data_IF_649625873251
#
_entry.id   IF_649625873251
#
_cell.length_a   1.000
_cell.length_b   1.000
_cell.length_c   1.000
_cell.angle_alpha   90.00
_cell.angle_beta   90.00
_cell.angle_gamma   90.00
#
_symmetry.space_group_name_H-M   'P 1'
#
loop_
_entity.id
_entity.type
_entity.pdbx_description
1 polymer ?
#
# COMPACT_ATOMS: atom_id res chain seq x y z
N UNK A 1 5.52 27.13 1.52
CA UNK A 1 6.15 27.94 0.42
C UNK A 1 7.31 28.36 2.07
N UNK A 2 8.37 28.06 2.63
CA UNK A 2 9.55 28.15 3.50
C UNK A 2 10.23 29.31 2.48
N UNK A 3 10.47 30.40 2.73
CA UNK A 3 11.58 31.41 1.94
C UNK A 3 12.41 31.01 2.26
N UNK A 4 13.26 30.57 1.19
CA UNK A 4 14.79 30.10 1.61
C UNK A 4 15.09 31.71 1.48
N UNK A 5 15.98 31.32 2.40
CA UNK A 5 16.85 32.37 3.12
C UNK A 5 18.17 32.46 1.54
N UNK A 6 17.87 33.42 0.41
CA UNK A 6 19.29 33.59 -0.09
C UNK A 6 20.16 33.87 0.77
N UNK A 7 21.23 32.62 0.41
CA UNK A 7 22.26 32.59 1.55
C UNK A 7 23.66 33.60 0.76
N UNK A 8 23.67 34.25 1.49
CA UNK A 8 24.50 35.58 0.74
C UNK A 8 25.99 35.07 0.21
N UNK A 9 26.61 34.81 0.76
CA UNK A 9 27.67 33.48 0.41
C UNK A 9 27.37 32.99 -0.43
N UNK A 10 26.63 31.90 -0.46
CA UNK A 10 26.34 30.80 -1.74
C UNK A 10 26.17 31.98 -3.19
N UNK A 11 25.26 33.49 -2.91
CA UNK A 11 25.35 33.88 -4.06
C UNK A 11 26.36 34.47 -4.89
N UNK A 12 27.11 35.21 -3.39
CA UNK A 12 28.48 35.52 -3.91
C UNK A 12 29.61 34.47 -4.34
N UNK A 13 29.36 33.54 -4.27
CA UNK A 13 30.61 32.18 -4.74
C UNK A 13 30.16 32.17 -6.36
N UNK A 14 28.43 32.03 -6.68
CA UNK A 14 27.71 32.28 -7.59
C UNK A 14 28.59 33.10 -8.78
N UNK A 15 28.23 33.96 -8.39
CA UNK A 15 28.67 35.41 -8.79
C UNK A 15 30.24 35.29 -9.33
N UNK A 16 31.31 34.40 -8.48
CA UNK A 16 32.46 34.41 -8.81
C UNK A 16 32.81 33.04 -9.31
N UNK A 17 31.91 32.47 -9.39
CA UNK A 17 31.78 31.21 -10.83
C UNK A 17 31.31 31.87 -11.68
N UNK A 18 30.51 32.41 -12.10
CA UNK A 18 29.92 33.11 -13.32
C UNK A 18 30.76 34.09 -14.00
N UNK A 19 31.48 35.26 -13.04
CA UNK A 19 32.22 36.26 -13.65
C UNK A 19 33.53 36.07 -13.88
N UNK A 20 33.66 34.61 -13.74
CA UNK A 20 35.14 33.65 -13.88
C UNK A 20 36.44 35.13 -12.97
N UNK A 21 35.78 35.41 -11.70
CA UNK A 21 36.44 35.91 -10.46
C UNK A 21 37.06 35.62 -9.73
N UNK A 22 38.05 35.82 -9.00
CA UNK A 22 38.83 35.46 -7.64
C UNK A 22 38.12 36.32 -6.59
N UNK A 23 37.66 35.68 -5.57
CA UNK A 23 37.02 36.03 -4.41
C UNK A 23 37.60 34.99 -3.25
N UNK A 24 37.88 35.77 -1.99
CA UNK A 24 38.54 35.17 -1.44
C UNK A 24 37.52 34.53 -0.23
N UNK A 25 37.42 33.80 0.25
CA UNK A 25 36.07 33.42 1.39
C UNK A 25 37.42 32.42 2.43
N UNK A 26 36.97 32.68 3.76
CA UNK A 26 37.87 31.91 4.69
C UNK A 26 37.65 30.43 4.67
N UNK A 27 38.38 29.85 5.81
CA UNK A 27 37.70 28.27 6.10
C UNK A 27 36.23 28.27 6.11
N UNK A 28 35.69 28.98 7.33
CA UNK A 28 34.36 28.97 8.07
C UNK A 28 33.25 29.52 6.54
N UNK A 29 33.15 30.39 5.92
CA UNK A 29 32.65 30.79 4.80
C UNK A 29 32.44 29.58 3.90
N UNK A 30 33.60 29.05 3.35
CA UNK A 30 33.62 27.72 2.45
C UNK A 30 32.83 26.81 3.35
N UNK A 31 32.70 26.70 4.36
CA UNK A 31 32.01 25.70 4.87
C UNK A 31 30.17 25.53 4.91
N UNK A 32 30.49 27.08 5.35
CA UNK A 32 28.81 27.34 4.96
C UNK A 32 28.22 27.50 3.48
N UNK A 33 28.81 27.75 2.58
CA UNK A 33 28.14 27.32 1.37
C UNK A 33 28.50 26.31 0.81
N UNK A 34 29.38 25.24 1.28
CA UNK A 34 29.29 23.42 1.00
C UNK A 34 28.05 22.63 1.37
N UNK A 35 28.19 23.29 2.78
CA UNK A 35 26.72 22.68 3.68
C UNK A 35 25.42 23.27 3.14
N UNK A 36 25.41 24.62 2.74
CA UNK A 36 24.18 25.11 1.83
C UNK A 36 23.83 24.17 1.02
N UNK A 37 25.07 23.77 -0.40
CA UNK A 37 24.70 23.12 -1.57
C UNK A 37 24.43 21.76 -0.85
N UNK A 38 24.73 20.83 0.04
CA UNK A 38 24.37 19.84 0.48
C UNK A 38 22.98 20.03 0.51
N UNK A 39 22.48 20.69 1.59
CA UNK A 39 21.23 20.92 1.59
C UNK A 39 20.18 21.06 0.77
N UNK A 40 20.46 21.17 -0.52
CA UNK A 40 19.88 21.94 -1.44
C UNK A 40 19.84 20.85 -2.28
N UNK A 41 20.74 19.31 -1.86
CA UNK A 41 20.60 18.36 -2.83
C UNK A 41 21.78 18.63 -3.96
N UNK A 42 22.15 19.79 -4.36
CA UNK A 42 22.88 20.42 -5.25
C UNK A 42 24.39 19.94 -5.01
N UNK A 43 24.68 18.29 -5.12
CA UNK A 43 26.26 18.00 -5.07
C UNK A 43 27.47 18.25 -6.20
N UNK A 44 26.83 18.74 -7.12
CA UNK A 44 27.50 19.51 -8.15
C UNK A 44 28.45 20.96 -8.15
N UNK A 45 27.21 21.71 -7.34
CA UNK A 45 27.94 22.73 -6.60
C UNK A 45 29.30 22.88 -5.13
N UNK A 46 28.16 21.95 -4.58
CA UNK A 46 28.98 21.47 -3.28
C UNK A 46 30.39 20.66 -3.54
N UNK A 47 30.45 20.19 -4.80
CA UNK A 47 31.85 19.44 -5.09
C UNK A 47 32.46 20.72 -5.75
N UNK A 48 32.23 21.85 -6.31
CA UNK A 48 32.70 23.29 -6.67
C UNK A 48 33.42 23.95 -5.94
N UNK A 49 32.86 23.78 -5.01
CA UNK A 49 32.68 24.73 -3.39
C UNK A 49 33.84 24.24 -3.10
N UNK A 50 34.07 22.54 -2.35
CA UNK A 50 35.03 21.88 -2.34
C UNK A 50 36.11 22.38 -2.82
N UNK A 51 36.35 21.86 -4.35
CA UNK A 51 37.64 21.71 -5.07
C UNK A 51 38.34 23.63 -5.18
N UNK A 52 37.26 24.94 -4.79
CA UNK A 52 37.40 25.73 -5.00
C UNK A 52 38.50 26.20 -3.39
N UNK A 53 37.94 26.11 -2.50
CA UNK A 53 37.96 25.94 -0.94
C UNK A 53 39.51 24.99 -0.57
N UNK A 54 39.70 23.97 -1.20
CA UNK A 54 41.48 23.22 -1.12
C UNK A 54 42.17 23.94 -2.06
N UNK A 55 41.88 24.76 -3.02
CA UNK A 55 42.78 25.59 -3.74
C UNK A 55 43.75 26.56 -2.81
N UNK A 56 43.12 27.40 -1.85
CA UNK A 56 43.14 28.28 -1.00
C UNK A 56 43.38 27.63 0.42
N UNK A 57 42.91 26.72 0.72
CA UNK A 57 43.05 26.04 2.48
C UNK A 57 43.34 24.71 2.25
N UNK A 58 44.52 24.32 1.42
CA UNK A 58 44.72 22.62 1.28
C UNK A 58 44.84 21.70 2.44
N UNK A 59 45.02 22.68 3.34
CA UNK A 59 45.33 21.82 4.84
C UNK A 59 44.45 21.59 5.67
N UNK A 60 43.32 22.43 5.55
CA UNK A 60 42.44 22.53 5.92
C UNK A 60 41.55 21.12 6.12
N UNK A 61 41.40 20.63 7.64
CA UNK A 61 40.83 19.07 8.51
C UNK A 61 39.54 19.04 8.05
N UNK A 62 39.04 20.29 8.11
CA UNK A 62 37.14 20.59 8.45
C UNK A 62 36.91 20.70 6.75
N UNK A 63 37.09 21.41 5.59
CA UNK A 63 36.80 21.19 4.47
C UNK A 63 36.89 19.68 3.75
N UNK A 64 38.13 19.01 4.33
CA UNK A 64 38.45 17.76 3.92
C UNK A 64 37.38 16.65 4.25
N UNK A 65 36.84 17.04 5.39
CA UNK A 65 35.82 16.15 5.95
C UNK A 65 34.53 16.51 5.48
N UNK A 66 33.98 17.61 4.80
CA UNK A 66 33.12 18.28 3.79
C UNK A 66 33.08 17.62 2.32
N UNK A 67 34.36 17.33 2.12
CA UNK A 67 34.44 16.88 0.52
C UNK A 67 34.21 15.29 0.69
N UNK A 68 34.94 14.73 2.16
CA UNK A 68 34.12 13.38 2.66
C UNK A 68 32.64 13.13 2.44
N UNK A 69 31.86 14.17 3.10
CA UNK A 69 30.57 14.49 2.70
C UNK A 69 30.20 14.11 1.32
N UNK A 70 30.87 15.17 0.65
CA UNK A 70 30.33 15.07 -0.63
C UNK A 70 30.24 14.16 -1.39
N UNK A 71 31.64 13.09 -0.90
CA UNK A 71 32.12 12.21 -1.89
C UNK A 71 31.03 10.89 -1.62
N UNK A 72 30.32 10.88 -0.37
CA UNK A 72 29.14 9.99 -0.11
C UNK A 72 28.15 10.17 -0.87
N UNK A 73 27.70 11.37 -0.88
CA UNK A 73 26.23 11.71 -1.75
C UNK A 73 26.49 11.75 -2.99
N UNK A 74 27.68 12.03 -3.41
CA UNK A 74 28.13 11.44 -5.16
C UNK A 74 28.45 10.09 -4.98
N UNK A 75 28.13 9.14 -4.41
CA UNK A 75 28.60 7.63 -4.36
C UNK A 75 29.89 7.09 -4.62
N UNK A 76 30.27 8.12 -4.37
CA UNK A 76 32.01 8.09 -4.57
C UNK A 76 32.76 6.98 -3.86
N UNK A 77 32.67 5.78 -3.21
CA UNK A 77 32.93 5.34 -1.98
C UNK A 77 34.39 5.15 -2.09
N UNK A 78 35.04 4.94 -3.62
CA UNK A 78 36.40 4.80 -3.60
C UNK A 78 37.47 6.27 -3.12
N UNK A 79 37.16 7.07 -3.71
CA UNK A 79 37.90 8.48 -3.22
C UNK A 79 37.20 8.61 -1.54
N UNK A 80 36.09 8.44 -1.30
CA UNK A 80 35.65 8.88 -0.34
C UNK A 80 36.61 7.49 0.91
N UNK A 81 36.86 6.72 0.23
CA UNK A 81 37.67 5.53 1.24
C UNK A 81 39.33 6.36 1.47
N UNK A 82 40.16 6.72 0.11
CA UNK A 82 41.09 7.19 0.36
C UNK A 82 41.33 8.03 1.33
N UNK A 83 40.21 8.99 1.53
CA UNK A 83 40.29 10.65 1.94
C UNK A 83 39.77 9.96 3.47
N UNK A 84 39.49 9.04 3.88
CA UNK A 84 39.02 8.27 4.94
C UNK A 84 40.78 7.84 5.59
N UNK A 85 41.14 7.14 5.24
CA UNK A 85 43.13 6.60 5.11
C UNK A 85 43.44 7.74 5.32
N UNK A 86 43.55 8.68 4.95
CA UNK A 86 44.19 10.25 4.61
C UNK A 86 44.22 10.51 5.76
N UNK A 87 42.72 10.94 6.44
CA UNK A 87 42.94 11.72 7.67
C UNK A 87 42.31 10.91 8.81
N UNK A 88 42.28 9.55 8.91
CA UNK A 88 41.98 8.62 10.14
C UNK A 88 42.87 8.86 11.42
N UNK A 89 44.40 9.33 11.15
CA UNK A 89 44.89 9.74 12.06
C UNK A 89 45.03 11.28 12.94
N UNK A 90 44.39 12.25 11.98
CA UNK A 90 44.42 13.58 12.18
C UNK A 90 42.87 14.02 12.62
N UNK A 91 42.25 13.37 12.34
CA UNK A 91 40.72 13.68 12.66
C UNK A 91 39.68 12.64 13.58
N UNK A 92 40.61 12.10 14.76
CA UNK A 92 39.26 10.77 15.17
C UNK A 92 39.02 11.39 16.42
N UNK A 93 39.25 13.08 16.50
CA UNK A 93 38.88 13.89 17.48
C UNK A 93 37.53 14.75 16.79
N UNK A 94 37.01 14.69 15.52
CA UNK A 94 36.35 15.41 14.95
C UNK A 94 35.36 14.67 15.08
N UNK A 95 33.77 14.91 15.79
CA UNK A 95 32.61 14.14 15.44
C UNK A 95 32.20 13.84 14.19
N UNK A 96 32.12 15.65 13.15
CA UNK A 96 31.90 15.25 11.55
C UNK A 96 32.37 14.13 11.03
N UNK A 97 34.10 13.91 11.26
CA UNK A 97 34.40 12.80 10.45
C UNK A 97 34.04 11.69 11.03
N UNK A 98 33.70 11.40 12.25
CA UNK A 98 33.45 10.35 12.48
C UNK A 98 32.11 9.62 11.84
N UNK A 99 31.11 10.60 11.93
CA UNK A 99 29.53 10.79 11.57
C UNK A 99 29.91 10.16 9.81
N UNK A 100 30.75 10.78 9.45
CA UNK A 100 31.24 10.62 7.69
C UNK A 100 31.53 9.22 7.47
N UNK A 101 32.68 8.50 8.64
CA UNK A 101 33.18 7.62 8.34
C UNK A 101 31.96 6.28 8.71
N UNK A 102 31.22 6.73 9.59
CA UNK A 102 30.18 5.64 9.67
C UNK A 102 28.71 5.83 8.49
N UNK A 103 28.40 6.66 8.12
CA UNK A 103 28.18 6.83 6.97
C UNK A 103 28.65 6.43 5.76
N UNK A 104 29.78 6.27 5.59
CA UNK A 104 30.50 5.14 4.56
C UNK A 104 30.46 3.63 4.79
N UNK A 105 30.54 3.07 5.76
CA UNK A 105 30.67 1.80 6.40
C UNK A 105 28.74 1.52 6.37
N UNK A 106 27.99 2.41 6.73
CA UNK A 106 26.33 2.06 6.39
C UNK A 106 26.43 1.94 4.95
N UNK A 107 26.80 2.98 4.29
CA UNK A 107 26.47 2.72 2.53
C UNK A 107 27.26 1.11 2.03
N UNK A 108 28.11 0.81 2.47
CA UNK A 108 28.67 -0.76 2.53
C UNK A 108 28.03 -1.55 2.86
N UNK A 109 27.26 -1.48 3.44
CA UNK A 109 26.38 -2.89 3.81
C UNK A 109 27.23 -2.90 5.42
N UNK A 110 27.88 -2.38 5.71
CA UNK A 110 28.78 -2.95 7.59
C UNK A 110 27.99 -1.89 8.59
N UNK A 111 27.19 -2.36 9.05
CA UNK A 111 26.41 -2.09 10.14
C UNK A 111 27.16 -1.81 11.49
N UNK A 112 27.76 -2.82 11.50
CA UNK A 112 28.79 -2.96 12.88
C UNK A 112 30.23 -2.12 12.80
N UNK A 113 30.28 -2.14 11.83
CA UNK A 113 31.49 -0.93 12.02
C UNK A 113 30.87 0.86 11.64
N UNK A 114 29.55 0.86 10.82
CA UNK A 114 29.36 2.09 11.34
C UNK A 114 28.85 2.24 13.01
N UNK A 115 28.15 1.59 13.61
CA UNK A 115 27.95 1.62 14.80
C UNK A 115 29.15 1.76 16.42
N UNK A 116 30.35 1.45 15.77
CA UNK A 116 31.58 1.66 15.71
C UNK A 116 32.21 3.04 15.98
N UNK A 117 31.98 3.77 14.69
CA UNK A 117 32.55 5.46 14.13
C UNK A 117 31.42 6.07 15.37
N UNK A 118 30.20 5.47 15.33
CA UNK A 118 29.08 6.55 15.78
C UNK A 118 29.13 6.47 17.20
N UNK A 119 29.47 5.19 18.16
CA UNK A 119 29.80 5.18 19.38
C UNK A 119 30.89 5.91 19.60
N UNK A 120 31.82 6.11 18.82
CA UNK A 120 33.12 7.09 19.39
C UNK A 120 33.01 8.51 19.13
N UNK A 121 31.94 9.37 18.10
CA UNK A 121 31.27 10.57 17.97
C UNK A 121 30.51 10.80 19.64
N UNK A 122 29.64 9.52 19.78
CA UNK A 122 29.21 9.97 21.28
C UNK A 122 29.81 9.71 22.15
N UNK A 123 30.95 9.45 22.54
CA UNK A 123 32.09 9.53 23.24
C UNK A 123 33.01 11.09 22.97
N UNK A 124 32.70 11.83 21.73
CA UNK A 124 32.99 13.21 22.25
C UNK A 124 31.59 14.56 22.59
N UNK A 125 30.65 13.85 22.43
CA UNK A 125 29.13 14.60 22.03
C UNK A 125 28.15 14.10 22.37
N UNK A 126 27.95 14.04 23.98
CA UNK A 126 27.02 12.99 24.80
C UNK A 126 25.68 13.47 24.53
N UNK A 127 25.36 13.94 24.13
CA UNK A 127 24.14 14.85 23.55
C UNK A 127 23.27 15.06 22.52
N UNK A 128 23.52 13.93 21.57
CA UNK A 128 23.59 14.57 19.85
C UNK A 128 22.07 12.94 19.62
N UNK A 129 21.43 13.64 19.26
CA UNK A 129 19.98 12.99 19.49
C UNK A 129 20.14 12.18 18.06
N UNK A 130 20.59 12.53 17.02
CA UNK A 130 20.86 12.54 15.44
C UNK A 130 21.43 11.21 15.60
N UNK A 131 23.12 11.28 16.58
CA UNK A 131 23.90 9.69 16.46
C UNK A 131 23.41 8.55 17.19
N UNK A 132 22.31 8.69 18.20
CA UNK A 132 21.58 7.63 18.98
C UNK A 132 20.61 7.07 18.13
N UNK A 133 19.94 8.32 17.12
CA UNK A 133 18.89 7.53 15.96
C UNK A 133 19.86 6.87 14.50
N UNK A 134 20.75 7.61 14.68
CA UNK A 134 21.69 6.66 13.48
C UNK A 134 22.11 5.14 13.90
N UNK A 135 22.45 4.97 15.54
CA UNK A 135 22.51 3.63 15.73
C UNK A 135 21.70 3.04 16.20
N UNK A 136 20.70 3.22 16.52
CA UNK A 136 19.24 2.73 16.41
C UNK A 136 18.98 2.16 14.64
N UNK A 137 18.88 2.98 14.07
CA UNK A 137 18.77 2.52 12.43
C UNK A 137 19.79 1.38 12.21
N UNK A 138 21.03 1.44 12.76
CA UNK A 138 21.95 0.35 12.13
C UNK A 138 21.81 -0.72 12.98
N UNK A 139 21.23 -0.68 14.31
CA UNK A 139 20.68 -2.04 14.99
C UNK A 139 19.32 -2.65 13.87
N UNK A 140 19.01 -2.00 13.51
CA UNK A 140 17.30 -2.65 13.01
C UNK A 140 17.95 -3.19 11.64
N UNK A 141 19.08 -2.44 10.63
CA UNK A 141 19.74 -3.36 10.10
C UNK A 141 19.92 -4.44 10.11
N UNK A 142 20.58 -4.85 11.68
CA UNK A 142 21.18 -5.74 12.09
C UNK A 142 20.26 -6.84 12.61
N UNK A 143 18.80 -6.44 12.10
CA UNK A 143 17.79 -7.20 12.88
C UNK A 143 17.76 -7.75 14.95
N UNK A 144 18.11 -6.70 15.33
CA UNK A 144 18.39 -6.38 16.98
C UNK A 144 17.27 -5.06 17.31
N UNK A 145 16.30 -5.48 17.40
CA UNK A 145 15.19 -4.44 18.05
C UNK A 145 15.49 -4.19 19.53
N UNK A 146 16.07 -4.95 19.87
CA UNK A 146 16.45 -4.43 21.66
C UNK A 146 17.15 -3.85 21.51
N UNK A 147 18.26 -3.50 21.00
CA UNK A 147 19.87 -2.43 20.94
C UNK A 147 19.08 -1.27 20.18
N UNK A 148 18.39 -1.04 18.94
CA UNK A 148 17.34 -0.38 18.51
C UNK A 148 16.59 0.84 19.71
N UNK A 149 15.73 -0.49 20.02
CA UNK A 149 15.10 0.38 21.48
C UNK A 149 15.53 1.21 22.39
N UNK A 150 16.45 0.77 22.89
CA UNK A 150 17.55 1.62 23.43
C UNK A 150 18.24 3.00 23.24
N UNK A 151 18.53 2.89 22.42
CA UNK A 151 19.18 4.00 21.78
C UNK A 151 17.98 4.89 20.32
N UNK A 152 16.99 4.42 20.60
CA UNK A 152 15.71 5.36 20.32
C UNK A 152 14.71 6.23 21.71
N UNK A 153 15.04 6.00 22.57
CA UNK A 153 14.45 6.19 23.70
C UNK A 153 15.85 6.64 24.02
N UNK A 154 17.15 6.87 24.17
CA UNK A 154 17.77 7.60 24.82
C UNK A 154 17.62 8.90 23.62
N UNK A 155 17.15 8.87 21.94
CA UNK A 155 17.04 9.78 21.23
C UNK A 155 16.11 10.86 22.03
N UNK A 156 14.62 9.92 22.62
CA UNK A 156 13.90 10.77 23.10
C UNK A 156 14.12 11.12 24.75
N UNK A 157 15.28 11.02 25.16
CA UNK A 157 15.85 11.38 26.39
C UNK A 157 16.01 13.34 25.92
N UNK A 158 16.74 13.47 24.78
CA UNK A 158 17.84 14.58 24.46
C UNK A 158 16.44 15.50 23.58
N UNK A 159 15.85 14.59 22.79
CA UNK A 159 14.23 15.38 22.31
C UNK A 159 13.59 14.57 22.48
N UNK A 160 12.61 15.03 23.50
CA UNK A 160 11.20 14.39 23.62
C UNK A 160 10.19 14.93 22.23
N UNK A 161 10.15 15.70 21.05
CA UNK A 161 9.64 15.63 20.58
C UNK A 161 9.88 15.23 18.95
N UNK A 162 10.88 14.07 19.13
CA UNK A 162 11.49 13.71 18.13
C UNK A 162 10.07 12.56 17.38
N UNK A 163 9.15 12.80 16.85
CA UNK A 163 8.25 11.84 15.97
C UNK A 163 8.78 10.59 15.50
N UNK A 164 10.33 10.73 14.59
CA UNK A 164 11.18 9.77 14.34
C UNK A 164 11.49 8.88 15.65
N UNK A 165 11.34 8.98 16.28
CA UNK A 165 12.31 8.26 17.49
C UNK A 165 11.46 7.61 18.53
N UNK A 166 10.02 8.05 18.81
CA UNK A 166 9.11 8.12 18.84
C UNK A 166 8.27 6.32 18.56
N UNK A 167 8.06 6.66 16.96
CA UNK A 167 7.71 5.64 15.65
C UNK A 167 8.49 4.40 16.25
N UNK A 168 9.65 4.72 16.23
CA UNK A 168 10.48 3.62 15.97
C UNK A 168 10.73 2.93 17.44
N UNK A 169 10.29 3.64 18.87
CA UNK A 169 10.52 2.92 19.53
C UNK A 169 8.75 1.90 19.93
N UNK A 170 8.02 2.36 19.09
CA UNK A 170 6.48 1.56 18.58
C UNK A 170 6.76 0.44 18.12
N UNK A 171 7.62 0.58 16.84
CA UNK A 171 7.82 -0.52 16.08
C UNK A 171 8.94 -1.58 16.84
N UNK A 172 9.90 -1.27 17.45
CA UNK A 172 10.94 -1.87 18.07
C UNK A 172 9.69 -2.92 19.27
N UNK A 173 8.92 -1.77 20.21
CA UNK A 173 8.17 -3.00 20.88
C UNK A 173 7.44 -3.88 19.95
N UNK A 174 7.08 -3.89 19.14
CA UNK A 174 5.91 -4.62 18.04
C UNK A 174 6.82 -5.89 17.88
N UNK A 175 8.47 -5.43 17.29
CA UNK A 175 9.06 -7.00 17.03
C UNK A 175 9.23 -7.55 17.62
N UNK A 176 9.68 -6.68 19.02
CA UNK A 176 9.78 -7.44 20.33
C UNK A 176 8.97 -8.53 20.95
N UNK A 177 7.30 -8.56 20.32
CA UNK A 177 6.67 -8.90 21.03
C UNK A 177 5.82 -8.15 22.22
N UNK A 178 6.50 -7.04 22.87
CA UNK A 178 5.89 -6.80 23.85
C UNK A 178 5.15 -5.55 24.11
N UNK A 179 3.81 -5.41 24.35
CA UNK A 179 2.04 -5.10 23.36
C UNK A 179 2.26 -4.37 25.28
N UNK A 180 2.55 -4.89 25.98
CA UNK A 180 2.50 -4.31 27.58
C UNK A 180 3.24 -2.97 27.87
N UNK A 181 4.82 -3.61 27.46
CA UNK A 181 5.51 -2.63 27.66
C UNK A 181 5.51 -1.29 26.87
N UNK A 182 5.30 -1.59 25.82
CA UNK A 182 4.74 -0.40 24.75
C UNK A 182 3.43 0.55 25.22
N UNK A 183 3.01 -0.18 25.99
CA UNK A 183 1.84 0.73 26.20
C UNK A 183 2.26 1.55 27.74
N UNK A 184 2.93 0.86 28.68
CA UNK A 184 3.71 1.39 29.72
C UNK A 184 4.24 2.61 29.51
N UNK A 185 4.99 2.54 28.58
CA UNK A 185 5.87 3.52 28.21
C UNK A 185 4.90 4.89 27.28
N UNK A 186 4.12 4.65 26.49
CA UNK A 186 3.03 5.32 25.63
C UNK A 186 2.73 6.19 27.27
N UNK A 187 1.94 5.36 28.57
CA UNK A 187 1.12 6.61 29.32
C UNK A 187 2.63 7.24 30.18
N UNK A 188 3.55 6.73 30.41
CA UNK A 188 4.54 7.64 30.65
C UNK A 188 4.84 8.67 30.07
N UNK A 189 5.09 8.68 28.83
CA UNK A 189 5.76 9.85 28.05
C UNK A 189 4.45 10.54 27.82
N UNK A 190 3.39 10.27 27.52
CA UNK A 190 1.99 11.20 27.67
C UNK A 190 2.00 12.04 29.25
N UNK A 191 2.02 11.46 30.14
CA UNK A 191 2.26 11.77 31.23
C UNK A 191 2.79 13.00 31.59
N UNK A 192 4.27 13.38 30.69
CA UNK A 192 5.36 13.82 30.53
C UNK A 192 5.00 15.14 29.31
N UNK A 193 4.53 14.24 28.18
CA UNK A 193 4.40 15.23 27.03
C UNK A 193 3.07 15.16 26.70
N UNK A 194 1.85 15.72 27.27
CA UNK A 194 0.32 15.64 26.56
C UNK A 194 0.18 16.15 25.83
N UNK A 195 0.86 16.80 25.05
CA UNK A 195 0.25 17.43 23.83
C UNK A 195 1.50 17.45 22.42
N UNK A 196 1.81 15.74 22.86
CA UNK A 196 2.57 15.18 21.68
C UNK A 196 1.16 13.73 20.44
N UNK A 197 1.46 14.88 19.56
CA UNK A 197 0.58 14.23 18.59
C UNK A 197 0.68 13.08 18.02
N UNK A 198 1.69 12.27 17.77
CA UNK A 198 2.66 11.42 17.85
C UNK A 198 2.06 10.51 18.53
N UNK A 199 2.61 10.60 20.04
CA UNK A 199 2.00 9.54 21.11
C UNK A 199 0.74 9.58 21.24
N UNK A 200 -0.18 10.05 21.03
CA UNK A 200 -1.88 10.28 20.78
C UNK A 200 -2.05 9.16 19.69
N UNK A 201 -1.67 9.27 18.58
CA UNK A 201 -1.82 8.56 17.91
C UNK A 201 -1.27 6.98 17.63
N UNK A 202 -0.16 6.86 18.84
CA UNK A 202 0.10 5.81 19.17
C UNK A 202 -0.57 5.16 19.90
N UNK A 203 -1.01 5.84 20.89
CA UNK A 203 -2.10 5.18 21.72
C UNK A 203 -3.11 4.81 21.15
N UNK A 204 -3.71 5.67 20.13
CA UNK A 204 -5.22 5.49 19.26
C UNK A 204 -5.17 4.16 18.58
N UNK A 205 -3.68 3.88 17.83
CA UNK A 205 -3.75 2.84 17.16
C UNK A 205 -3.03 1.57 17.76
N UNK A 206 -2.38 1.78 19.36
CA UNK A 206 -2.36 0.50 19.96
C UNK A 206 -3.88 -0.25 20.39
N UNK A 207 -4.88 0.21 20.83
CA UNK A 207 -5.90 0.19 21.32
C UNK A 207 -6.50 -0.63 20.38
N UNK A 208 -6.48 0.78 19.20
CA UNK A 208 -7.22 0.03 17.65
C UNK A 208 -6.87 -1.33 17.38
N UNK A 209 -5.51 -2.02 17.33
CA UNK A 209 -5.17 -2.98 16.97
C UNK A 209 -5.47 -4.21 18.04
N UNK A 210 -5.92 -3.88 19.04
CA UNK A 210 -6.26 -5.29 20.29
C UNK A 210 -7.76 -4.89 20.42
N UNK A 211 -8.29 -4.24 19.53
CA UNK A 211 -10.04 -4.03 19.32
C UNK A 211 -10.44 -3.52 20.32
N UNK A 212 -9.87 -2.38 21.35
CA UNK A 212 -10.71 -2.02 21.98
C UNK A 212 -10.70 -0.53 21.72
N UNK A 213 -11.68 -0.29 20.89
CA UNK A 213 -12.55 1.06 19.80
C UNK A 213 -12.60 2.30 20.75
N UNK A 214 -13.33 2.03 21.82
CA UNK A 214 -13.49 3.14 22.88
C UNK A 214 -12.18 4.05 23.71
N UNK A 215 -11.23 3.14 23.75
CA UNK A 215 -10.10 3.50 24.20
C UNK A 215 -9.02 4.26 22.93
N UNK A 216 -9.37 3.64 21.76
CA UNK A 216 -8.42 3.76 20.58
C UNK A 216 -9.26 5.17 20.42
N UNK A 217 -10.49 5.42 20.29
CA UNK A 217 -11.12 6.35 19.89
C UNK A 217 -10.83 8.19 20.62
N UNK A 218 -10.72 7.70 21.87
CA UNK A 218 -10.12 8.47 23.06
C UNK A 218 -8.64 8.96 22.80
N UNK A 219 -7.93 8.33 22.23
CA UNK A 219 -6.57 8.43 22.08
C UNK A 219 -6.52 9.58 20.59
N UNK A 220 -7.59 9.32 19.67
CA UNK A 220 -7.51 10.33 18.24
C UNK A 220 -8.30 11.45 19.07
N UNK A 221 -8.87 11.15 19.91
CA UNK A 221 -10.07 12.76 20.34
C UNK A 221 -8.92 13.86 21.03
N UNK A 222 -7.85 13.00 21.56
CA UNK A 222 -7.09 13.83 22.52
C UNK A 222 -5.91 14.45 21.25
N UNK A 223 -5.71 13.96 20.24
CA UNK A 223 -4.88 13.86 19.21
C UNK A 223 -5.86 15.27 18.35
N UNK A 224 -7.27 15.01 18.28
CA UNK A 224 -7.76 16.29 17.15
C UNK A 224 -8.24 17.15 18.30
N UNK A 225 -8.28 16.93 19.97
CA UNK A 225 -8.03 18.52 20.31
C UNK A 225 -7.20 19.24 20.51
N UNK A 226 -5.93 18.49 20.06
CA UNK A 226 -4.42 18.74 19.82
C UNK A 226 -4.82 20.31 18.47
N UNK A 227 -4.59 18.94 17.66
CA UNK A 227 -4.65 19.32 15.78
C UNK A 227 -5.34 18.87 15.17
N UNK A 228 -6.88 20.05 15.34
CA UNK A 228 -8.06 19.52 14.64
C UNK A 228 -7.90 19.55 12.81
N UNK A 229 -6.93 19.79 12.41
CA UNK A 229 -6.62 19.20 11.26
C UNK A 229 -5.98 18.27 10.17
N UNK A 230 -5.93 17.26 11.29
CA UNK A 230 -5.26 15.87 11.18
C UNK A 230 -6.32 15.16 10.57
N UNK A 231 -6.33 15.32 9.51
CA UNK A 231 -7.38 15.12 8.55
C UNK A 231 -7.71 13.00 8.77
N UNK A 232 -6.15 12.45 8.50
CA UNK A 232 -5.90 10.97 8.88
C UNK A 232 -6.27 10.40 9.91
N UNK A 233 -6.39 11.01 11.24
CA UNK A 233 -7.22 10.95 12.41
C UNK A 233 -8.78 10.92 12.51
N UNK A 234 -9.07 11.80 11.54
CA UNK A 234 -10.68 11.22 11.72
C UNK A 234 -11.07 10.27 11.02
N UNK A 235 -10.18 9.74 9.90
CA UNK A 235 -10.72 7.99 8.94
C UNK A 235 -10.49 7.48 10.44
N UNK A 236 -9.77 7.50 10.47
CA UNK A 236 -8.99 6.35 11.99
C UNK A 236 -10.13 5.99 12.46
N UNK A 237 -10.48 7.27 13.59
CA UNK A 237 -11.90 7.42 14.61
C UNK A 237 -12.96 6.88 13.76
N UNK A 238 -13.42 7.05 12.47
CA UNK A 238 -14.61 6.61 12.06
C UNK A 238 -14.42 4.94 11.81
N UNK A 239 -13.70 4.19 11.42
CA UNK A 239 -13.01 3.21 10.95
C UNK A 239 -12.92 2.79 12.62
N UNK A 240 -12.94 3.02 13.76
CA UNK A 240 -13.49 2.37 15.14
C UNK A 240 -14.70 2.12 15.63
N UNK A 241 -15.83 3.03 14.61
CA UNK A 241 -16.85 3.64 14.80
C UNK A 241 -17.70 2.53 13.94
N UNK A 242 -16.86 2.49 12.74
CA UNK A 242 -17.37 1.18 11.87
C UNK A 242 -17.19 0.11 12.07
N UNK A 243 -16.16 -0.21 12.70
CA UNK A 243 -15.71 -1.33 13.48
C UNK A 243 -16.54 -1.86 14.89
N UNK A 244 -17.12 -1.31 15.66
CA UNK A 244 -18.56 -0.88 16.34
C UNK A 244 -19.88 -1.27 15.34
N UNK A 245 -19.84 -1.02 14.35
CA UNK A 245 -21.44 -1.50 13.77
C UNK A 245 -21.69 0.24 14.21
N UNK A 246 -21.44 1.04 14.19
CA UNK A 246 -21.70 2.74 15.11
C UNK A 246 -21.82 3.04 13.89
N UNK A 247 -22.44 2.98 12.75
CA UNK A 247 -22.21 3.48 11.56
C UNK A 247 -22.97 5.00 11.38
N UNK A 248 -23.80 5.43 12.32
CA UNK A 248 -24.20 7.16 12.61
C UNK A 248 -22.85 7.85 13.10
N UNK A 249 -22.83 7.70 14.26
CA UNK A 249 -21.57 8.40 14.69
C UNK A 249 -20.32 8.18 13.65
N UNK A 250 -19.82 7.03 12.91
CA UNK A 250 -18.86 6.62 11.84
C UNK A 250 -18.99 7.95 10.84
N UNK A 251 -20.49 8.32 10.30
CA UNK A 251 -20.87 9.39 9.13
C UNK A 251 -20.72 10.86 10.15
N UNK A 252 -21.20 10.65 11.17
CA UNK A 252 -21.00 11.94 11.84
C UNK A 252 -18.91 12.61 11.41
N UNK A 253 -18.69 11.83 12.09
CA UNK A 253 -16.50 11.88 11.99
C UNK A 253 -16.49 12.40 10.39
N UNK A 254 -16.49 11.40 9.58
CA UNK A 254 -16.86 11.27 8.32
C UNK A 254 -17.38 12.22 7.44
N UNK A 255 -18.35 13.04 8.11
CA UNK A 255 -18.86 14.63 7.88
C UNK A 255 -17.96 16.03 8.31
N UNK A 256 -17.79 15.68 9.63
CA UNK A 256 -16.74 16.61 10.24
C UNK A 256 -15.30 16.86 9.59
N UNK A 257 -14.96 15.41 8.68
CA UNK A 257 -13.78 15.35 7.97
C UNK A 257 -13.87 15.70 6.30
N UNK A 258 -14.99 15.86 5.84
CA UNK A 258 -15.44 16.81 4.69
C UNK A 258 -14.86 18.20 4.70
N UNK A 259 -15.13 18.88 6.15
CA UNK A 259 -14.71 20.17 5.95
C UNK A 259 -13.49 20.59 5.44
N UNK A 260 -12.80 19.62 5.84
CA UNK A 260 -11.59 20.05 5.80
C UNK A 260 -9.82 19.37 4.84
N UNK A 261 -10.85 18.40 3.84
CA UNK A 261 -10.61 17.40 2.39
C UNK A 261 -10.76 18.89 1.40
N UNK A 262 -9.71 18.77 0.65
CA UNK A 262 -9.74 19.22 -0.63
C UNK A 262 -10.16 18.60 -1.59
N UNK A 263 -10.32 16.61 -1.70
CA UNK A 263 -10.72 15.82 -2.54
C UNK A 263 -11.80 14.57 -1.60
N UNK A 264 -13.22 14.94 -1.72
CA UNK A 264 -13.60 14.76 -1.02
C UNK A 264 -14.54 13.15 -1.74
N UNK A 265 -14.23 12.49 -2.90
CA UNK A 265 -14.72 11.36 -3.45
C UNK A 265 -14.45 10.25 -2.61
N UNK A 266 -13.63 10.15 -1.85
CA UNK A 266 -13.18 8.88 -1.04
C UNK A 266 -14.05 9.14 0.12
N UNK A 267 -13.79 10.05 0.41
CA UNK A 267 -14.65 10.25 2.27
C UNK A 267 -16.70 10.46 1.43
N UNK A 268 -17.01 10.89 1.11
CA UNK A 268 -18.76 10.74 0.15
C UNK A 268 -18.51 9.10 0.25
N UNK A 269 -17.42 8.24 -0.73
CA UNK A 269 -17.58 7.04 -0.61
C UNK A 269 -17.76 6.48 1.13
N UNK A 270 -16.72 6.47 1.84
CA UNK A 270 -17.33 5.62 2.84
C UNK A 270 -18.25 6.41 3.93
N UNK A 271 -18.92 7.55 4.02
CA UNK A 271 -19.99 7.65 3.99
C UNK A 271 -21.40 7.06 3.25
N UNK A 272 -20.99 6.65 1.91
CA UNK A 272 -22.20 5.36 0.96
C UNK A 272 -22.38 4.55 2.15
N UNK A 273 -20.85 3.70 2.07
CA UNK A 273 -20.61 2.55 2.57
C UNK A 273 -21.47 2.14 4.06
N UNK A 274 -21.09 3.55 5.21
CA UNK A 274 -22.04 3.28 5.84
C UNK A 274 -23.25 3.05 5.95
N UNK A 275 -23.69 4.21 5.14
CA UNK A 275 -25.38 4.02 4.92
C UNK A 275 -25.90 2.97 4.28
N UNK A 276 -25.56 2.09 3.68
CA UNK A 276 -25.38 0.75 3.09
C UNK A 276 -25.87 -0.15 4.36
N UNK A 277 -24.46 -0.22 4.98
CA UNK A 277 -24.41 -1.11 5.99
C UNK A 277 -25.37 -1.07 7.00
N UNK A 278 -25.94 0.10 7.33
CA UNK A 278 -26.98 1.20 8.16
C UNK A 278 -28.25 0.22 7.22
N UNK A 279 -28.39 -0.43 6.27
CA UNK A 279 -29.66 -0.78 5.31
C UNK A 279 -30.48 0.85 4.80
N UNK A 280 -29.57 1.84 4.96
CA UNK A 280 -30.09 3.24 4.34
C UNK A 280 -29.73 3.43 2.63
N UNK A 281 -30.65 2.40 1.94
CA UNK A 281 -30.25 2.03 0.22
C UNK A 281 -29.98 3.48 -0.24
N UNK A 282 -30.96 3.92 0.54
CA UNK A 282 -31.25 5.47 -0.61
C UNK A 282 -30.46 6.41 -0.51
N UNK A 283 -29.75 6.86 1.09
CA UNK A 283 -28.86 7.31 1.17
C UNK A 283 -27.37 7.15 1.12
N UNK A 284 -27.69 5.88 1.27
CA UNK A 284 -25.89 5.35 0.46
C UNK A 284 -25.74 6.02 -1.35
N UNK A 285 -26.88 6.08 -1.59
CA UNK A 285 -27.17 5.88 -3.13
C UNK A 285 -26.86 7.68 -3.31
N UNK A 286 -27.26 8.74 -2.84
CA UNK A 286 -26.57 9.69 -2.56
C UNK A 286 -25.42 10.11 -2.38
N UNK A 287 -25.18 9.31 -1.53
CA UNK A 287 -23.53 9.50 -1.16
C UNK A 287 -22.36 9.32 -1.84
N UNK A 288 -22.70 7.94 -3.07
CA UNK A 288 -22.26 7.61 -3.80
C UNK A 288 -22.36 8.87 -4.94
N UNK A 289 -23.72 9.17 -5.01
CA UNK A 289 -23.68 10.69 -6.41
C UNK A 289 -22.47 11.35 -6.17
N UNK A 290 -22.77 11.68 -5.09
CA UNK A 290 -21.63 12.97 -4.00
C UNK A 290 -20.60 12.41 -4.46
N UNK A 291 -19.67 11.55 -4.57
CA UNK A 291 -18.49 10.85 -4.58
C UNK A 291 -18.16 11.09 -5.94
N UNK A 292 -19.36 10.58 -6.92
CA UNK A 292 -19.01 10.77 -8.64
C UNK A 292 -18.89 12.03 -9.21
N UNK A 293 -19.42 12.83 -8.34
CA UNK A 293 -19.88 14.52 -8.93
C UNK A 293 -18.26 14.89 -8.15
N UNK A 294 -17.49 14.54 -7.29
CA UNK A 294 -16.03 14.88 -7.28
C UNK A 294 -14.98 14.41 -8.09
N UNK A 295 -15.33 13.07 -8.18
CA UNK A 295 -14.48 12.33 -9.17
C UNK A 295 -15.27 11.20 -10.19
N UNK A 296 -15.69 11.98 -11.13
CA UNK A 296 -16.74 11.08 -12.15
C UNK A 296 -15.87 9.57 -12.50
N UNK A 297 -14.09 9.27 -12.27
CA UNK A 297 -13.80 8.44 -12.89
C UNK A 297 -13.95 7.27 -11.46
N UNK A 298 -14.56 7.57 -10.17
CA UNK A 298 -14.33 6.93 -8.79
C UNK A 298 -15.14 5.56 -9.20
N UNK A 299 -14.97 4.38 -10.17
CA UNK A 299 -14.79 3.31 -10.08
C UNK A 299 -15.52 2.21 -8.97
N UNK A 300 -14.98 2.74 -7.70
CA UNK A 300 -15.35 1.81 -6.20
C UNK A 300 -16.90 2.22 -5.84
N UNK A 301 -17.35 3.62 -6.50
CA UNK A 301 -18.75 4.37 -6.19
C UNK A 301 -19.40 3.69 -6.91
N UNK A 302 -19.06 3.35 -8.36
CA UNK A 302 -20.09 2.88 -9.32
C UNK A 302 -20.31 1.17 -8.84
N UNK A 303 -19.41 1.02 -8.97
CA UNK A 303 -19.91 -0.56 -8.56
C UNK A 303 -20.41 -0.83 -7.35
N UNK A 304 -20.37 -0.07 -6.41
CA UNK A 304 -21.62 -0.01 -5.18
C UNK A 304 -22.81 0.15 -5.45
N UNK A 305 -23.16 1.66 -6.24
CA UNK A 305 -24.15 1.93 -7.22
C UNK A 305 -24.95 0.73 -8.06
N UNK A 306 -24.13 0.02 -8.49
CA UNK A 306 -24.43 -1.28 -9.18
C UNK A 306 -24.88 -2.18 -8.24
N UNK A 307 -24.09 -2.76 -7.48
CA UNK A 307 -24.92 -3.45 -6.14
C UNK A 307 -26.38 -3.21 -5.58
N UNK A 308 -26.36 -1.58 -5.59
CA UNK A 308 -27.45 -1.19 -4.56
C UNK A 308 -28.94 -1.53 -5.33
N UNK A 309 -28.50 -1.08 -7.23
CA UNK A 309 -29.79 -0.99 -7.38
C UNK A 309 -30.02 -2.17 -7.81
N UNK A 310 -28.96 -3.72 -8.20
CA UNK A 310 -29.45 -4.73 -8.44
C UNK A 310 -30.10 -5.34 -6.91
N UNK A 311 -29.82 -5.11 -5.96
CA UNK A 311 -30.63 -5.33 -4.42
C UNK A 311 -31.96 -4.42 -4.21
N UNK A 312 -32.15 -3.14 -5.18
CA UNK A 312 -33.32 -2.94 -5.41
C UNK A 312 -34.32 -3.06 -6.59
N UNK A 313 -33.90 -4.30 -7.09
CA UNK A 313 -34.84 -5.01 -7.86
C UNK A 313 -34.50 -4.31 -9.56
N UNK A 314 -33.66 -3.67 -9.46
CA UNK A 314 -33.13 -2.26 -10.74
C UNK A 314 -32.05 -2.67 -11.32
N UNK A 315 -32.33 -4.04 -12.05
CA UNK A 315 -31.04 -4.70 -13.09
C UNK A 315 -30.27 -4.22 -14.28
N UNK A 316 -31.23 -3.18 -14.47
CA UNK A 316 -30.52 -2.18 -15.80
C UNK A 316 -29.91 -0.89 -15.45
N UNK A 317 -30.16 -0.43 -14.53
CA UNK A 317 -29.38 0.90 -13.66
C UNK A 317 -28.31 -0.19 -13.21
N UNK A 318 -28.17 -1.25 -12.68
CA UNK A 318 -27.14 -2.07 -12.12
C UNK A 318 -26.19 -2.54 -13.12
N UNK A 319 -26.33 -2.98 -14.38
CA UNK A 319 -25.62 -3.47 -15.58
C UNK A 319 -25.11 -1.80 -15.73
N UNK A 320 -25.65 -0.48 -15.79
CA UNK A 320 -25.31 0.74 -16.57
C UNK A 320 -23.69 1.10 -15.40
N UNK A 321 -23.92 1.06 -14.42
CA UNK A 321 -22.66 1.23 -13.80
C UNK A 321 -21.82 0.31 -13.53
N UNK A 322 -22.27 -0.99 -13.64
CA UNK A 322 -21.29 -2.04 -13.78
C UNK A 322 -20.39 -2.00 -15.33
N UNK A 323 -21.13 -1.38 -16.01
CA UNK A 323 -20.43 -1.17 -17.37
C UNK A 323 -19.04 -0.11 -17.27
N UNK A 324 -19.75 0.62 -16.57
CA UNK A 324 -18.57 1.98 -16.67
C UNK A 324 -17.61 1.63 -15.51
N UNK A 325 -17.68 1.09 -14.66
CA UNK A 325 -16.92 0.96 -13.54
C UNK A 325 -15.97 -0.16 -14.45
N UNK A 326 -16.42 -0.82 -15.13
CA UNK A 326 -15.75 -2.16 -15.60
C UNK A 326 -14.39 -1.52 -16.85
N UNK A 327 -15.04 -0.70 -17.43
CA UNK A 327 -14.72 0.53 -18.62
C UNK A 327 -13.07 1.08 -17.84
N UNK A 328 -13.37 1.48 -16.66
CA UNK A 328 -12.52 1.97 -15.72
C UNK A 328 -11.08 0.89 -15.15
N UNK A 329 -11.58 -0.31 -15.02
CA UNK A 329 -10.89 -1.04 -13.91
C UNK A 329 -11.10 -2.61 -15.06
N UNK A 330 -10.86 -2.51 -16.61
CA UNK A 330 -11.18 -4.04 -17.41
C UNK A 330 -10.44 -5.13 -16.65
N UNK A 331 -9.15 -5.20 -15.88
CA UNK A 331 -8.78 -6.13 -15.38
C UNK A 331 -9.06 -7.06 -14.29
N UNK A 332 -10.19 -6.33 -13.24
CA UNK A 332 -10.89 -6.38 -12.58
C UNK A 332 -11.76 -7.55 -12.06
N UNK A 333 -11.17 -8.52 -11.75
CA UNK A 333 -12.21 -10.39 -12.10
C UNK A 333 -13.66 -10.22 -11.36
N UNK A 334 -13.56 -9.50 -10.23
CA UNK A 334 -14.85 -9.12 -9.74
C UNK A 334 -15.70 -8.51 -10.00
N UNK A 335 -15.19 -7.54 -11.08
CA UNK A 335 -15.89 -6.56 -11.98
C UNK A 335 -16.63 -7.10 -13.13
N UNK A 336 -15.76 -8.09 -13.64
CA UNK A 336 -16.13 -9.32 -14.84
C UNK A 336 -17.05 -9.57 -14.38
N UNK A 337 -16.49 -10.16 -13.22
CA UNK A 337 -17.50 -11.54 -12.90
C UNK A 337 -19.18 -10.92 -12.38
N UNK A 338 -19.21 -9.82 -11.98
CA UNK A 338 -20.36 -8.88 -11.73
C UNK A 338 -20.96 -8.26 -12.95
N UNK A 339 -20.38 -8.26 -13.99
CA UNK A 339 -20.57 -7.56 -15.37
C UNK A 339 -21.59 -8.43 -16.43
N UNK A 340 -20.82 -9.55 -16.00
CA UNK A 340 -21.36 -10.86 -16.66
C UNK A 340 -22.70 -11.33 -15.99
N UNK A 341 -22.70 -11.63 -14.84
CA UNK A 341 -23.57 -12.24 -14.07
C UNK A 341 -25.29 -10.92 -14.32
N UNK A 342 -24.62 -9.67 -14.32
CA UNK A 342 -25.65 -8.53 -14.65
C UNK A 342 -26.62 -8.56 -15.98
N UNK A 343 -25.63 -8.88 -17.24
CA UNK A 343 -25.88 -9.22 -18.30
C UNK A 343 -27.06 -10.63 -18.76
N UNK A 344 -26.35 -11.64 -17.91
CA UNK A 344 -27.26 -12.79 -17.71
C UNK A 344 -28.53 -12.15 -17.36
N UNK A 345 -28.42 -12.11 -16.13
CA UNK A 345 -29.93 -11.42 -15.39
C UNK A 345 -31.11 -10.64 -16.04
N UNK A 346 -30.61 -9.75 -17.07
CA UNK A 346 -31.36 -9.25 -18.08
C UNK A 346 -31.71 -9.54 -19.23
N UNK A 347 -30.82 -11.10 -19.76
CA UNK A 347 -30.92 -11.66 -20.72
C UNK A 347 -30.50 -11.08 -22.10
N UNK A 348 -29.46 -10.28 -21.31
CA UNK A 348 -28.59 -9.87 -22.79
C UNK A 348 -27.32 -10.78 -22.67
N UNK A 349 -27.47 -12.05 -23.44
CA UNK A 349 -26.72 -13.61 -23.27
C UNK A 349 -25.77 -12.99 -23.89
N UNK A 350 -25.39 -12.31 -25.01
CA UNK A 350 -24.22 -12.20 -26.06
C UNK A 350 -23.34 -10.98 -25.63
N UNK A 351 -23.80 -10.26 -24.42
CA UNK A 351 -23.00 -9.29 -23.74
C UNK A 351 -21.98 -9.91 -23.25
N UNK A 352 -22.62 -10.97 -22.37
CA UNK A 352 -21.88 -11.14 -21.79
C UNK A 352 -20.49 -12.18 -21.96
N UNK A 353 -21.11 -12.38 -23.10
CA UNK A 353 -19.38 -13.10 -23.70
C UNK A 353 -18.04 -12.44 -23.65
N UNK A 354 -17.74 -11.07 -23.79
CA UNK A 354 -16.73 -10.51 -23.78
C UNK A 354 -16.45 -10.42 -22.16
N UNK A 355 -17.04 -10.28 -21.45
CA UNK A 355 -16.17 -10.54 -19.56
C UNK A 355 -16.47 -11.48 -19.46
N UNK A 356 -16.95 -13.05 -20.05
CA UNK A 356 -16.73 -13.77 -19.44
C UNK A 356 -15.69 -14.43 -20.18
N UNK A 357 -15.27 -14.11 -21.53
CA UNK A 357 -14.06 -14.59 -22.15
C UNK A 357 -12.63 -14.07 -21.56
N UNK A 358 -12.91 -12.70 -20.94
CA UNK A 358 -11.82 -11.91 -20.30
C UNK A 358 -11.49 -12.77 -18.74
N UNK A 359 -12.53 -13.10 -18.22
CA UNK A 359 -12.35 -14.11 -16.65
C UNK A 359 -11.37 -15.48 -17.25
N UNK A 360 -11.37 -16.08 -18.58
CA UNK A 360 -11.15 -17.02 -18.87
C UNK A 360 -9.47 -16.60 -19.57
N UNK A 361 -9.30 -15.50 -19.90
CA UNK A 361 -7.98 -15.15 -20.03
C UNK A 361 -7.35 -14.92 -18.81
N UNK A 362 -7.88 -13.87 -17.70
CA UNK A 362 -6.89 -13.71 -16.70
C UNK A 362 -7.20 -15.01 -15.71
N UNK A 363 -7.74 -15.97 -15.27
CA UNK A 363 -8.05 -16.88 -14.51
C UNK A 363 -7.80 -18.49 -15.31
N UNK A 364 -7.34 -18.57 -16.55
CA UNK A 364 -7.52 -19.83 -17.50
C UNK A 364 -7.81 -21.10 -16.53
N UNK A 365 -7.16 -21.56 -14.78
CA UNK A 365 -6.67 -22.60 -14.19
C UNK A 365 -7.98 -22.92 -13.66
N UNK A 366 -9.23 -21.41 -13.53
CA UNK A 366 -10.70 -21.56 -12.81
C UNK A 366 -12.10 -22.22 -13.69
N UNK A 367 -11.73 -23.57 -13.56
CA UNK A 367 -13.03 -24.19 -14.14
C UNK A 367 -14.78 -23.26 -14.46
N UNK A 368 -14.75 -22.47 -13.33
CA UNK A 368 -16.28 -21.94 -12.98
C UNK A 368 -16.30 -20.82 -14.36
N UNK A 369 -15.65 -19.94 -15.08
CA UNK A 369 -15.46 -19.50 -15.74
C UNK A 369 -15.94 -19.75 -17.32
N UNK A 370 -14.84 -21.09 -17.26
CA UNK A 370 -15.19 -21.82 -18.52
C UNK A 370 -16.56 -22.99 -18.42
N UNK A 371 -17.06 -23.16 -17.25
CA UNK A 371 -18.43 -23.41 -17.29
C UNK A 371 -19.62 -22.56 -16.99
N UNK A 372 -19.25 -21.06 -16.71
CA UNK A 372 -20.23 -20.41 -16.73
C UNK A 372 -20.69 -19.84 -18.79
N UNK A 373 -19.16 -19.81 -18.92
CA UNK A 373 -19.39 -19.14 -20.44
C UNK A 373 -19.71 -20.31 -21.53
N UNK A 374 -19.56 -21.96 -21.23
CA UNK A 374 -20.37 -22.63 -22.02
C UNK A 374 -21.78 -22.64 -21.68
N UNK A 375 -22.37 -22.17 -20.37
CA UNK A 375 -23.44 -22.47 -20.20
C UNK A 375 -24.58 -21.39 -20.92
N UNK A 376 -23.64 -20.38 -20.65
CA UNK A 376 -24.20 -19.32 -21.85
C UNK A 376 -24.65 -19.10 -22.90
N UNK A 377 -23.66 -20.31 -23.45
CA UNK A 377 -23.69 -20.74 -25.33
C UNK A 377 -25.19 -21.49 -25.27
N UNK A 378 -25.05 -22.36 -24.39
CA UNK A 378 -26.04 -23.69 -24.47
C UNK A 378 -27.64 -22.72 -23.95
N UNK A 379 -27.48 -21.92 -23.47
CA UNK A 379 -28.59 -21.06 -22.95
C UNK A 379 -29.74 -20.67 -24.76
N UNK A 380 -28.73 -19.81 -25.34
CA UNK A 380 -28.69 -19.19 -26.66
C UNK A 380 -29.20 -20.31 -27.63
N UNK A 381 -29.12 -21.45 -27.54
CA UNK A 381 -28.87 -22.55 -28.29
C UNK A 381 -27.18 -22.38 -29.38
N UNK A 382 -26.23 -21.89 -29.08
CA UNK A 382 -25.09 -21.86 -29.68
C UNK A 382 -24.40 -23.53 -29.19
N UNK A 383 -24.71 -24.40 -29.55
CA UNK A 383 -24.27 -25.81 -29.01
C UNK A 383 -22.88 -25.95 -29.79
N UNK A 384 -22.87 -26.12 -30.78
CA UNK A 384 -21.11 -26.02 -31.67
C UNK A 384 -20.49 -25.32 -30.85
N UNK A 385 -20.51 -23.85 -30.50
CA UNK A 385 -19.56 -23.32 -29.74
C UNK A 385 -19.11 -23.80 -28.59
N UNK A 386 -20.49 -23.81 -28.33
CA UNK A 386 -20.84 -24.80 -26.40
C UNK A 386 -19.89 -25.80 -26.39
N UNK A 387 -19.73 -27.03 -27.52
CA UNK A 387 -18.19 -28.04 -28.22
C UNK A 387 -17.03 -27.66 -27.65
N UNK A 388 -16.75 -26.64 -28.80
CA UNK A 388 -15.62 -26.02 -28.78
C UNK A 388 -14.88 -25.42 -27.71
N UNK A 389 -15.77 -24.80 -26.86
CA UNK A 389 -15.56 -24.15 -25.82
C UNK A 389 -15.02 -25.50 -24.40
N UNK A 390 -16.16 -26.20 -24.24
CA UNK A 390 -15.82 -27.63 -23.56
C UNK A 390 -15.14 -28.49 -23.36
N UNK A 391 -14.76 -28.43 -25.22
CA UNK A 391 -13.22 -29.27 -25.22
C UNK A 391 -11.66 -28.61 -24.85
N UNK A 392 -11.82 -27.59 -24.74
CA UNK A 392 -10.88 -26.75 -24.66
C UNK A 392 -10.64 -26.87 -23.32
N UNK A 393 -11.93 -26.59 -22.44
CA UNK A 393 -11.84 -26.68 -20.79
C UNK A 393 -11.14 -27.99 -20.18
N UNK A 394 -12.20 -29.02 -20.90
CA UNK A 394 -11.66 -30.29 -20.36
C UNK A 394 -10.51 -31.12 -20.05
N UNK A 395 -9.24 -30.33 -21.37
CA UNK A 395 -8.05 -30.61 -21.73
C UNK A 395 -7.26 -29.91 -20.14
N UNK A 396 -7.88 -28.56 -19.19
CA UNK A 396 -7.18 -28.82 -18.46
C UNK A 396 -8.23 -29.27 -16.93
N UNK A 397 -9.26 -29.43 -17.46
CA UNK A 397 -10.04 -29.48 -15.76
C UNK A 397 -11.33 -30.63 -16.43
N UNK A 398 -10.39 -31.56 -16.39
CA UNK A 398 -11.49 -33.28 -16.89
C UNK A 398 -12.36 -33.29 -15.57
N UNK A 399 -13.35 -32.37 -15.47
CA UNK A 399 -14.50 -32.40 -14.24
C UNK A 399 -15.94 -33.20 -14.57
N UNK A 400 -16.29 -33.72 -14.07
CA UNK A 400 -17.59 -34.14 -14.04
C UNK A 400 -18.65 -33.22 -15.38
N UNK A 401 -19.08 -32.11 -14.13
CA UNK A 401 -19.77 -31.07 -14.52
C UNK A 401 -19.38 -30.52 -16.08
N UNK A 402 -18.48 -30.37 -16.69
CA UNK A 402 -18.24 -30.00 -18.11
C UNK A 402 -18.36 -31.25 -18.58
N UNK A 403 -18.18 -32.32 -18.59
CA UNK A 403 -18.54 -34.06 -18.87
C UNK A 403 -20.25 -33.98 -19.35
N UNK A 404 -21.00 -33.25 -18.53
CA UNK A 404 -22.22 -33.60 -18.35
C UNK A 404 -23.04 -32.55 -19.35
N UNK A 405 -22.69 -30.95 -19.54
CA UNK A 405 -22.55 -29.83 -20.42
C UNK A 405 -22.15 -30.11 -21.87
N UNK A 406 -21.10 -31.20 -22.13
CA UNK A 406 -20.57 -31.75 -23.30
C UNK A 406 -21.58 -32.64 -24.23
N UNK A 407 -22.09 -33.30 -23.21
CA UNK A 407 -23.13 -34.61 -23.16
C UNK A 407 -24.48 -34.34 -23.73
N UNK A 408 -24.82 -33.02 -23.07
CA UNK A 408 -26.09 -32.08 -23.37
C UNK A 408 -25.97 -31.62 -24.72
N UNK A 409 -25.13 -31.11 -24.89
CA UNK A 409 -24.52 -30.14 -26.29
C UNK A 409 -24.39 -31.25 -27.19
N UNK A 410 -23.86 -32.53 -27.49
CA UNK A 410 -24.20 -33.56 -28.18
C UNK A 410 -25.13 -33.90 -28.77
N UNK A 411 -26.00 -34.06 -27.30
CA UNK A 411 -27.68 -34.35 -27.60
C UNK A 411 -28.19 -33.88 -28.52
N UNK A 412 -27.93 -32.20 -28.27
CA UNK A 412 -28.64 -31.47 -28.82
C UNK A 412 -28.61 -31.13 -30.00
N UNK A 413 -27.19 -31.56 -30.42
CA UNK A 413 -27.11 -31.61 -31.74
C UNK A 413 -27.09 -32.85 -32.50
N UNK A 414 -27.85 -33.66 -32.25
CA UNK A 414 -27.87 -35.53 -32.30
C UNK A 414 -27.25 -36.22 -32.45
N UNK A 415 -25.80 -36.02 -32.00
CA UNK A 415 -24.81 -37.04 -31.77
C UNK A 415 -25.14 -37.59 -30.56
N UNK A 416 -26.17 -38.75 -30.75
CA UNK A 416 -26.48 -38.95 -29.85
C UNK A 416 -25.12 -40.41 -29.20
N UNK A 417 -24.53 -40.93 -29.57
CA UNK A 417 -23.52 -41.92 -29.56
C UNK A 417 -22.26 -41.28 -28.65
N UNK A 418 -21.66 -40.32 -28.73
CA UNK A 418 -20.82 -39.42 -28.40
C UNK A 418 -21.73 -38.49 -27.11
N UNK A 419 -22.73 -38.48 -27.05
CA UNK A 419 -23.57 -37.91 -26.32
C UNK A 419 -23.59 -39.09 -25.28
N UNK A 420 -23.83 -40.41 -25.51
CA UNK A 420 -24.13 -41.27 -24.26
C UNK A 420 -22.37 -41.58 -23.59
N UNK A 421 -21.28 -41.77 -24.63
CA UNK A 421 -19.93 -41.76 -24.06
C UNK A 421 -19.58 -40.74 -22.91
N UNK A 422 -19.55 -39.77 -23.38
CA UNK A 422 -19.49 -38.42 -22.21
C UNK A 422 -20.28 -38.42 -21.19
N UNK A 423 -21.45 -38.95 -21.42
CA UNK A 423 -22.30 -39.23 -19.97
C UNK A 423 -21.60 -40.15 -18.97
N UNK A 424 -21.39 -41.46 -19.67
CA UNK A 424 -20.47 -42.31 -19.28
C UNK A 424 -19.62 -41.68 -18.50
N UNK A 425 -18.39 -41.43 -18.91
CA UNK A 425 -17.17 -40.66 -18.18
C UNK A 425 -17.95 -39.40 -17.44
N UNK A 426 -18.95 -39.02 -17.65
CA UNK A 426 -19.27 -37.96 -16.71
C UNK A 426 -19.72 -38.62 -14.84
N UNK A 427 -20.95 -39.95 -15.29
CA UNK A 427 -20.85 -40.34 -14.02
C UNK A 427 -20.21 -41.07 -13.80
N UNK A 428 -18.84 -41.70 -14.02
CA UNK A 428 -17.30 -42.31 -14.03
C UNK A 428 -16.86 -41.76 -12.84
N UNK A 429 -16.92 -40.07 -13.36
CA UNK A 429 -16.07 -38.94 -12.27
C UNK A 429 -16.82 -38.87 -10.83
N UNK A 430 -17.76 -38.68 -11.54
CA UNK A 430 -18.76 -38.00 -9.75
C UNK A 430 -20.48 -38.37 -10.25
N UNK A 431 -20.44 -39.82 -9.63
CA UNK A 431 -21.73 -40.42 -9.53
C UNK A 431 -23.23 -39.49 -8.72
N UNK A 432 -22.78 -39.14 -7.89
CA UNK A 432 -23.02 -37.82 -6.90
C UNK A 432 -23.86 -36.93 -7.99
N UNK A 433 -23.15 -36.10 -8.32
CA UNK A 433 -23.48 -35.11 -9.47
C UNK A 433 -25.16 -35.78 -10.42
N UNK A 434 -25.39 -36.82 -10.52
CA UNK A 434 -26.32 -37.19 -11.61
C UNK A 434 -27.94 -36.95 -11.64
N UNK A 435 -27.88 -36.55 -10.35
CA UNK A 435 -29.23 -36.13 -9.77
C UNK A 435 -29.41 -34.21 -10.41
N UNK A 436 -29.03 -33.71 -9.69
CA UNK A 436 -28.93 -32.29 -10.35
C UNK A 436 -28.72 -31.92 -11.70
N UNK A 437 -27.47 -32.86 -11.68
CA UNK A 437 -27.76 -32.37 -13.75
C UNK A 437 -28.76 -33.26 -14.63
N UNK A 438 -29.63 -33.90 -14.33
CA UNK A 438 -30.79 -34.91 -14.63
C UNK A 438 -31.49 -33.59 -14.82
N UNK A 439 -31.90 -32.96 -13.46
CA UNK A 439 -32.95 -31.91 -13.49
C UNK A 439 -32.40 -30.60 -13.85
N UNK A 440 -31.31 -29.99 -14.37
CA UNK A 440 -30.73 -28.77 -15.05
C UNK A 440 -30.64 -29.93 -16.53
N UNK A 441 -30.55 -30.88 -16.75
CA UNK A 441 -30.70 -31.04 -18.38
C UNK A 441 -31.29 -32.52 -18.83
N UNK A 442 -32.32 -31.82 -19.19
CA UNK A 442 -34.00 -33.01 -19.15
C UNK A 442 -33.69 -33.95 -19.88
N UNK A 443 -32.82 -33.72 -21.26
CA UNK A 443 -32.38 -34.67 -22.25
C UNK A 443 -31.56 -36.07 -21.38
N UNK A 444 -30.68 -35.44 -20.32
CA UNK A 444 -29.87 -36.20 -19.79
C UNK A 444 -30.42 -37.35 -19.16
N UNK A 445 -31.90 -37.08 -18.47
CA UNK A 445 -32.40 -38.02 -17.36
C UNK A 445 -33.16 -39.20 -18.31
N UNK A 446 -33.54 -39.56 -19.36
CA UNK A 446 -33.66 -40.36 -20.09
C UNK A 446 -32.58 -41.38 -20.88
N UNK A 447 -31.70 -41.07 -20.95
CA UNK A 447 -29.79 -41.59 -21.50
C UNK A 447 -29.70 -42.05 -20.13
N UNK A 448 -29.39 -41.64 -18.97
CA UNK A 448 -29.06 -41.82 -18.17
C UNK A 448 -29.91 -43.59 -16.92
N UNK A 449 -31.33 -43.38 -17.60
CA UNK A 449 -31.86 -44.59 -17.31
C UNK A 449 -31.73 -45.81 -18.09
N UNK A 450 -31.33 -45.42 -19.45
CA UNK A 450 -30.91 -46.56 -20.59
C UNK A 450 -29.68 -46.49 -20.13
N UNK A 451 -28.61 -45.96 -19.51
CA UNK A 451 -27.11 -47.03 -19.45
C UNK A 451 -27.03 -47.97 -17.92
N UNK A 452 -28.17 -47.18 -17.02
CA UNK A 452 -28.33 -48.00 -15.80
C UNK A 452 -28.74 -49.58 -15.98
N UNK A 453 -29.89 -49.54 -16.97
CA UNK A 453 -30.10 -50.79 -17.49
C UNK A 453 -29.61 -51.28 -18.22
N UNK A 454 -28.83 -50.66 -18.82
CA UNK A 454 -27.45 -51.78 -19.78
C UNK A 454 -26.76 -52.53 -18.89
N UNK A 455 -26.27 -51.65 -17.54
CA UNK A 455 -25.35 -52.26 -16.71
C UNK A 455 -26.25 -53.27 -15.69
N UNK A 456 -26.83 -53.93 -15.46
CA UNK A 456 -27.90 -54.70 -14.81
C UNK A 456 -28.08 -55.60 -15.94
#
# INVERSE_FOLDING_TARGET
>A
MEEFFENELARKFEEMIENNEELYFDTEEYVDIIIYYLELGDFSYAELAVNHALKIHPNSLEIKTKQLEVFLELERYTKAKELIDELHQSSLEDTDFLVCCAKYYSNLGNPKKSIEYCQKALELEEEENFLHNFIADEFVNLDDPFNALKHYTAALEHDPYDDYSLENVMLCYNKLNRPQEALDFLNQYLDRFPFSETAWYEYGQYFFNKKNYEEAIRGFDYLLAINSTAVGVYANKASCYEAMTKWEEAIKVYEEMLELEYTKAFTFYKIGLCYKEAGKLVQSLTAFQKSLREDPQFYLAMMEQSNIYEEMGNPKEALYFAQEAVALNESNLEYQKRLAFLYISCGEYEESFAPLKKLIELEPSRFYNWYAYSEVLMLIGEYEDAVAILEKAIQSHPRAELYYQLSNCHFNLHNDSEGVALLEKALKLDPSLSKDMQLKYPFIKEQVKKIKTKKK
#
